data_IF_371886120826
#
_entry.id   IF_371886120826
#
_cell.length_a   1.000
_cell.length_b   1.000
_cell.length_c   1.000
_cell.angle_alpha   90.00
_cell.angle_beta   90.00
_cell.angle_gamma   90.00
#
_symmetry.space_group_name_H-M   'P 1'
#
loop_
_entity.id
_entity.type
_entity.pdbx_description
1 polymer ?
#
# COMPACT_ATOMS: atom_id res chain seq x y z
N UNK A 1 16.26 -0.73 4.95
CA UNK A 1 16.72 0.06 6.21
C UNK A 1 16.91 1.54 6.16
N UNK A 2 17.02 2.33 7.34
CA UNK A 2 18.02 3.94 7.52
C UNK A 2 18.48 3.64 8.65
N UNK A 3 19.60 3.74 8.66
CA UNK A 3 20.50 4.35 9.58
C UNK A 3 21.64 4.87 10.11
N UNK A 4 21.43 6.21 10.80
CA UNK A 4 22.27 7.60 11.03
C UNK A 4 22.19 8.52 10.02
N UNK A 5 20.99 8.01 9.90
CA UNK A 5 20.74 9.43 8.64
C UNK A 5 20.00 10.95 8.99
N UNK A 6 20.31 12.16 8.64
CA UNK A 6 20.07 13.22 9.22
C UNK A 6 18.60 13.44 7.96
N UNK A 7 17.72 13.78 8.46
CA UNK A 7 16.11 14.33 7.53
C UNK A 7 15.93 15.58 8.45
N UNK A 8 16.10 16.51 7.80
CA UNK A 8 16.09 18.30 8.27
C UNK A 8 15.47 19.12 7.20
N UNK A 9 14.36 19.76 7.82
CA UNK A 9 13.93 20.45 7.29
C UNK A 9 13.10 20.11 5.79
N UNK A 10 12.37 19.44 6.21
CA UNK A 10 12.16 18.41 4.89
C UNK A 10 10.08 19.50 4.88
N UNK A 11 10.07 19.58 3.50
CA UNK A 11 8.82 20.09 3.33
C UNK A 11 7.28 19.55 3.22
N UNK A 12 7.60 18.01 3.57
CA UNK A 12 6.62 16.87 4.18
C UNK A 12 7.36 16.17 4.94
N UNK A 13 6.49 14.95 5.04
CA UNK A 13 6.99 14.14 5.95
C UNK A 13 8.22 13.73 6.04
N UNK A 14 9.54 12.98 6.75
CA UNK A 14 11.16 13.07 6.54
C UNK A 14 11.14 11.74 5.95
N UNK A 15 10.01 10.84 5.91
CA UNK A 15 9.98 9.59 5.47
C UNK A 15 8.60 8.57 5.34
N UNK A 16 8.37 8.35 4.10
CA UNK A 16 7.03 7.30 3.99
C UNK A 16 7.36 6.50 3.07
N UNK A 17 7.04 5.09 3.39
CA UNK A 17 7.14 3.80 3.77
C UNK A 17 5.67 3.29 3.07
N UNK A 18 5.42 2.68 2.16
CA UNK A 18 4.37 1.79 1.94
C UNK A 18 4.28 1.06 1.04
N UNK A 19 3.70 0.33 0.91
CA UNK A 19 3.54 -0.52 -0.41
C UNK A 19 2.08 0.89 -0.99
N UNK A 20 1.38 -0.14 -2.03
CA UNK A 20 -0.08 0.60 -2.70
C UNK A 20 -1.15 -0.82 -3.23
N UNK A 21 -2.07 -0.30 -2.97
CA UNK A 21 -3.69 -0.41 -2.65
C UNK A 21 -3.93 -0.42 -4.39
N UNK A 22 -4.33 -1.78 -4.84
CA UNK A 22 -5.49 -1.38 -5.53
C UNK A 22 -7.12 -1.11 -5.16
N UNK A 23 -7.65 -0.56 -5.62
CA UNK A 23 -9.21 -0.86 -5.37
C UNK A 23 -9.75 -1.75 -6.48
N UNK A 24 -10.55 -2.39 -5.68
CA UNK A 24 -11.80 -3.31 -6.68
C UNK A 24 -12.37 -2.44 -7.11
N UNK A 25 -12.67 -2.92 -8.62
CA UNK A 25 -13.42 -1.71 -9.75
C UNK A 25 -14.84 -2.73 -9.79
N UNK A 26 -14.71 -4.48 -10.16
CA UNK A 26 -15.84 -5.12 -10.99
C UNK A 26 -15.03 -6.66 -10.63
N UNK A 27 -16.24 -7.28 -10.31
CA UNK A 27 -16.04 -9.15 -10.43
C UNK A 27 -16.24 -9.39 -11.83
N UNK A 28 -15.28 -9.84 -12.55
CA UNK A 28 -15.40 -10.51 -13.77
C UNK A 28 -16.07 -11.99 -13.53
N UNK A 29 -15.87 -13.01 -12.69
CA UNK A 29 -15.87 -14.70 -12.49
C UNK A 29 -15.37 -14.77 -10.78
N UNK A 30 -15.80 -16.34 -10.48
CA UNK A 30 -15.17 -16.32 -9.25
C UNK A 30 -14.03 -16.37 -8.92
N UNK A 31 -12.46 -16.29 -9.37
CA UNK A 31 -11.55 -16.19 -9.42
C UNK A 31 -10.64 -14.76 -10.29
N UNK A 32 -11.20 -13.57 -10.65
CA UNK A 32 -11.48 -12.84 -11.29
C UNK A 32 -11.55 -11.20 -11.15
N UNK A 33 -10.72 -10.73 -11.03
CA UNK A 33 -11.23 -9.17 -10.36
C UNK A 33 -10.32 -8.48 -11.26
N UNK A 34 -11.18 -7.19 -11.71
CA UNK A 34 -10.48 -5.75 -11.99
C UNK A 34 -9.92 -4.59 -10.71
N UNK A 35 -8.67 -4.84 -10.71
CA UNK A 35 -8.15 -3.80 -9.86
C UNK A 35 -7.84 -2.37 -10.34
N UNK A 36 -7.84 -1.13 -9.56
CA UNK A 36 -7.72 0.10 -10.29
C UNK A 36 -6.53 0.88 -9.09
N UNK A 37 -5.31 1.29 -9.48
CA UNK A 37 -4.62 2.12 -8.94
C UNK A 37 -5.37 3.67 -9.07
N UNK A 38 -5.95 4.22 -7.49
CA UNK A 38 -6.75 5.13 -7.21
C UNK A 38 -5.95 6.61 -7.12
N UNK A 39 -4.78 6.39 -6.67
CA UNK A 39 -4.21 7.76 -6.21
C UNK A 39 -3.35 8.15 -7.59
N UNK A 40 -3.19 9.67 -8.10
CA UNK A 40 -2.55 9.71 -9.16
C UNK A 40 -1.16 9.88 -9.36
N UNK A 41 -0.35 9.79 -7.80
CA UNK A 41 0.83 9.28 -7.81
C UNK A 41 1.36 8.03 -7.47
N UNK A 42 0.56 7.09 -7.68
CA UNK A 42 0.85 5.47 -7.20
C UNK A 42 0.79 4.90 -8.78
N UNK A 43 0.45 4.80 -9.83
CA UNK A 43 0.49 4.00 -11.18
C UNK A 43 1.38 4.24 -11.90
N UNK A 44 1.51 3.53 -13.02
CA UNK A 44 2.94 3.67 -14.30
C UNK A 44 3.50 2.28 -14.38
N UNK A 45 3.47 1.51 -13.23
CA UNK A 45 4.21 0.99 -12.84
C UNK A 45 3.44 -1.03 -12.90
N UNK A 46 4.26 -2.14 -12.51
CA UNK A 46 3.83 -3.27 -12.45
C UNK A 46 3.30 -3.09 -10.86
N UNK A 47 1.69 -3.81 -10.83
CA UNK A 47 1.64 -3.99 -9.25
C UNK A 47 1.63 -4.96 -8.64
N UNK A 48 2.12 -6.09 -9.45
CA UNK A 48 2.05 -7.83 -9.12
C UNK A 48 2.62 -8.77 -9.94
N UNK A 49 3.23 -9.81 -9.66
CA UNK A 49 3.45 -10.71 -10.66
C UNK A 49 2.93 -12.39 -9.83
N UNK A 50 2.27 -13.08 -10.80
CA UNK A 50 2.17 -14.78 -10.54
C UNK A 50 2.67 -15.14 -9.10
N UNK A 51 2.38 -15.74 -8.09
CA UNK A 51 2.32 -15.81 -7.53
C UNK A 51 2.99 -15.52 -6.21
N UNK A 52 2.51 -14.05 -6.21
CA UNK A 52 2.39 -13.29 -5.06
C UNK A 52 1.35 -13.30 -4.24
N UNK A 53 1.52 -13.35 -2.25
CA UNK A 53 0.57 -13.11 -1.95
C UNK A 53 0.07 -12.09 -2.01
N UNK A 54 -1.44 -12.09 -1.29
CA UNK A 54 -2.38 -10.83 -1.57
C UNK A 54 -3.29 -11.45 -0.08
N UNK A 55 -4.22 -10.61 0.42
CA UNK A 55 -5.05 -10.03 0.97
C UNK A 55 -6.30 -9.13 0.23
N UNK A 56 -7.32 -9.43 1.07
CA UNK A 56 -8.37 -8.03 0.76
C UNK A 56 -9.01 -7.31 1.52
N UNK A 57 -9.07 -5.76 1.65
CA UNK A 57 -9.16 -5.48 2.61
C UNK A 57 -10.57 -4.55 2.53
N UNK A 58 -11.74 -4.17 3.36
CA UNK A 58 -12.62 -3.51 3.48
C UNK A 58 -11.89 -2.26 3.73
N UNK A 59 -12.31 -1.06 2.71
CA UNK A 59 -11.43 0.20 2.75
C UNK A 59 -12.00 1.28 3.81
N UNK A 60 -13.45 1.07 4.79
CA UNK A 60 -13.78 1.81 5.62
C UNK A 60 -13.52 1.42 6.51
N UNK A 61 -12.97 0.37 7.16
CA UNK A 61 -12.76 -0.10 8.40
C UNK A 61 -10.95 -1.04 8.45
N UNK A 62 -10.98 -0.78 7.38
CA UNK A 62 -9.39 -1.72 7.15
C UNK A 62 -8.88 -3.26 7.80
N UNK A 63 -10.59 -3.65 7.84
CA UNK A 63 -10.80 -5.18 8.13
C UNK A 63 -10.39 -6.06 7.10
N UNK A 64 -9.68 -7.42 7.48
CA UNK A 64 -9.49 -8.40 6.30
C UNK A 64 -10.81 -8.79 6.18
N UNK A 65 -10.25 -9.31 4.68
CA UNK A 65 -11.73 -10.07 4.04
C UNK A 65 -11.59 -11.32 3.31
N UNK A 66 -12.13 -12.11 3.46
CA UNK A 66 -12.03 -13.79 3.24
C UNK A 66 -10.74 -14.21 3.75
N UNK A 67 -10.24 -15.04 2.76
CA UNK A 67 -8.85 -15.91 3.09
C UNK A 67 -7.46 -14.92 2.55
N UNK A 68 -6.49 -15.27 2.86
CA UNK A 68 -4.80 -15.18 2.22
C UNK A 68 -5.77 -15.73 0.61
N UNK A 69 -4.79 -15.33 -0.51
CA UNK A 69 -4.94 -15.44 -1.91
C UNK A 69 -3.55 -15.26 -2.17
N UNK A 70 -3.17 -16.13 -3.76
CA UNK A 70 -2.11 -15.45 -4.57
C UNK A 70 -2.37 -15.55 -6.15
N UNK A 71 -1.47 -14.76 -6.86
CA UNK A 71 -1.94 -13.99 -8.06
C UNK A 71 -1.55 -15.21 -9.08
N UNK A 72 -2.69 -15.73 -9.83
CA UNK A 72 -2.27 -17.11 -11.11
C UNK A 72 -1.61 -15.91 -12.09
N UNK A 73 -2.62 -15.11 -12.16
CA UNK A 73 -1.98 -13.89 -13.38
C UNK A 73 -2.25 -13.34 -13.46
N UNK A 74 -1.59 -11.47 -14.03
CA UNK A 74 -2.15 -10.62 -13.70
C UNK A 74 -1.89 -9.72 -15.38
N UNK A 75 -2.84 -8.73 -16.01
CA UNK A 75 -2.44 -8.45 -17.20
C UNK A 75 -3.10 -6.78 -17.38
N UNK A 76 -2.39 -5.70 -17.66
CA UNK A 76 -3.26 -4.64 -17.55
C UNK A 76 -4.60 -4.76 -18.48
N UNK A 77 -5.80 -4.06 -17.50
CA UNK A 77 -7.32 -4.12 -18.42
C UNK A 77 -7.22 -3.09 -19.01
N UNK A 78 -6.95 -2.13 -19.32
CA UNK A 78 -6.53 -0.64 -20.47
C UNK A 78 -5.10 -0.40 -21.00
N UNK A 79 -5.17 -0.87 -22.59
CA UNK A 79 -4.53 -0.98 -23.17
C UNK A 79 -4.26 0.59 -24.23
N UNK A 80 -5.29 1.50 -23.74
CA UNK A 80 -5.07 2.64 -24.44
C UNK A 80 -4.68 3.92 -23.54
N UNK A 81 -4.04 3.34 -22.46
CA UNK A 81 -3.30 4.66 -21.15
C UNK A 81 -2.06 4.88 -21.90
N UNK A 82 -1.80 6.21 -22.57
CA UNK A 82 -0.87 6.79 -22.80
C UNK A 82 0.32 7.00 -21.61
N UNK A 83 0.07 6.54 -20.67
CA UNK A 83 0.90 7.05 -19.41
C UNK A 83 1.75 5.93 -18.47
N UNK A 84 0.86 5.10 -19.01
CA UNK A 84 0.98 3.29 -18.05
C UNK A 84 0.06 2.86 -17.59
N UNK A 85 0.00 1.94 -16.54
CA UNK A 85 -1.04 1.10 -16.23
C UNK A 85 -1.39 1.42 -14.99
N UNK A 86 -2.85 1.36 -15.08
CA UNK A 86 -3.75 1.86 -14.15
C UNK A 86 -4.57 1.23 -13.38
N UNK A 87 -5.24 -0.30 -14.73
CA UNK A 87 -5.93 -0.72 -14.57
C UNK A 87 -5.44 -2.34 -14.29
N UNK A 88 -5.50 -3.64 -13.91
CA UNK A 88 -5.38 -4.72 -13.86
C UNK A 88 -6.53 -5.87 -13.90
N UNK A 89 -6.48 -6.58 -14.85
CA UNK A 89 -7.21 -7.65 -14.64
C UNK A 89 -6.54 -9.03 -13.83
N UNK A 90 -6.59 -9.32 -12.77
CA UNK A 90 -6.18 -10.40 -11.87
C UNK A 90 -7.04 -11.51 -11.70
N UNK A 91 -6.47 -12.66 -11.85
CA UNK A 91 -6.74 -13.92 -11.40
C UNK A 91 -5.97 -14.72 -10.53
N UNK A 92 -7.03 -14.72 -9.86
CA UNK A 92 -6.50 -15.64 -8.72
C UNK A 92 -5.91 -17.11 -8.20
N UNK A 93 -5.17 -17.87 -7.56
CA UNK A 93 -5.20 -18.88 -7.26
C UNK A 93 -6.39 -19.84 -6.83
N UNK A 94 -7.17 -18.99 -5.98
CA UNK A 94 -8.14 -19.39 -4.95
C UNK A 94 -9.61 -18.45 -5.59
N UNK A 95 -11.16 -19.54 -5.41
CA UNK A 95 -12.17 -18.43 -5.15
C UNK A 95 -12.03 -16.91 -4.43
N UNK A 96 -12.31 -15.93 -4.87
CA UNK A 96 -12.34 -14.89 -4.15
C UNK A 96 -13.68 -14.87 -3.13
N UNK A 97 -13.91 -13.96 -1.76
CA UNK A 97 -15.17 -14.02 -1.07
C UNK A 97 -15.64 -13.58 -1.87
N UNK A 98 -16.94 -13.92 -1.68
CA UNK A 98 -18.58 -14.06 -2.77
C UNK A 98 -18.89 -12.11 -2.18
N UNK A 99 -18.81 -11.43 -0.77
CA UNK A 99 -18.64 -10.43 -0.79
C UNK A 99 -17.94 -9.55 -1.40
N UNK A 100 -16.86 -9.79 -2.18
CA UNK A 100 -15.97 -8.57 -2.91
C UNK A 100 -16.91 -9.16 -3.91
N UNK A 101 -17.68 -8.08 -4.21
CA UNK A 101 -18.53 -7.89 -5.10
C UNK A 101 -17.75 -7.00 -6.50
N UNK A 102 -17.38 -6.08 -5.79
CA UNK A 102 -17.08 -4.46 -6.59
C UNK A 102 -18.30 -3.32 -6.32
N UNK A 103 -19.32 -3.86 -5.53
CA UNK A 103 -20.70 -2.86 -5.20
C UNK A 103 -19.67 -2.33 -3.94
N UNK A 104 -19.36 -2.40 -3.07
CA UNK A 104 -18.32 -2.03 -1.68
C UNK A 104 -17.47 -1.46 -2.36
N UNK A 105 -16.36 -1.01 -1.33
CA UNK A 105 -15.32 -0.27 -1.11
C UNK A 105 -14.12 -1.26 -0.94
N UNK A 106 -13.75 -2.32 -1.75
CA UNK A 106 -12.45 -3.07 -1.21
C UNK A 106 -10.73 -2.39 -1.28
N UNK A 107 -9.81 -2.90 -0.88
CA UNK A 107 -8.92 -3.01 -1.44
C UNK A 107 -7.86 -4.44 -1.79
N UNK A 108 -7.22 -4.20 -2.83
CA UNK A 108 -6.10 -5.47 -2.57
C UNK A 108 -5.10 -5.07 -2.47
N UNK A 109 -4.12 -5.90 -1.90
CA UNK A 109 -2.70 -5.47 -0.92
C UNK A 109 -1.95 -6.45 -1.17
N UNK A 110 -1.00 -6.53 -1.59
CA UNK A 110 0.13 -7.34 -2.35
C UNK A 110 1.48 -7.30 -1.27
N UNK A 111 0.79 -8.52 -0.79
CA UNK A 111 1.72 -8.71 0.63
C UNK A 111 3.27 -9.17 0.49
N UNK A 112 3.64 -9.45 -1.06
CA UNK A 112 5.18 -10.06 -1.28
C UNK A 112 5.90 -8.51 -1.50
N UNK A 113 5.16 -7.15 -1.57
CA UNK A 113 5.79 -6.08 -1.71
C UNK A 113 5.55 -5.19 -1.20
N UNK A 114 5.36 -5.71 0.06
CA UNK A 114 4.95 -4.94 1.36
C UNK A 114 6.08 -4.85 1.84
N UNK A 115 6.45 -3.49 2.07
CA UNK A 115 8.00 -3.82 3.24
C UNK A 115 8.42 -3.79 4.19
N UNK A 116 9.39 -4.30 4.83
CA UNK A 116 9.97 -4.30 6.27
C UNK A 116 10.84 -3.02 6.46
N UNK A 117 11.03 -2.59 7.78
CA UNK A 117 11.28 -1.42 8.24
C UNK A 117 12.26 -1.62 9.29
N UNK A 118 13.84 -1.31 9.00
CA UNK A 118 14.37 -0.82 10.24
C UNK A 118 14.65 0.48 9.71
N UNK A 119 14.21 1.06 11.02
CA UNK A 119 14.68 2.73 11.13
C UNK A 119 15.89 3.30 12.55
N UNK A 120 16.74 3.25 12.22
CA UNK A 120 17.54 3.32 13.45
C UNK A 120 18.32 4.74 13.49
N UNK A 121 18.81 5.33 14.98
CA UNK A 121 20.21 6.05 14.95
C UNK A 121 20.17 6.93 14.21
N UNK A 122 18.41 7.33 13.82
CA UNK A 122 18.62 8.43 12.75
C UNK A 122 18.01 9.75 13.64
N UNK A 123 17.99 11.44 13.11
CA UNK A 123 18.01 12.31 13.56
C UNK A 123 16.82 13.10 12.47
N UNK A 124 15.94 13.37 12.84
CA UNK A 124 14.20 13.75 12.37
C UNK A 124 14.49 15.30 12.48
N UNK A 125 14.20 16.21 11.94
CA UNK A 125 14.37 18.09 12.48
C UNK A 125 13.50 19.03 11.80
N UNK A 126 13.20 19.71 12.01
CA UNK A 126 12.60 21.28 11.93
C UNK A 126 11.45 20.66 10.59
N UNK A 127 11.17 19.68 10.50
CA UNK A 127 10.13 18.92 9.59
C UNK A 127 8.95 19.50 9.71
N UNK A 128 7.85 20.02 8.00
CA UNK A 128 7.15 20.85 7.55
C UNK A 128 5.84 19.83 8.68
N UNK A 129 5.80 18.84 7.87
CA UNK A 129 4.36 17.61 8.55
C UNK A 129 5.15 16.51 9.42
N UNK A 130 5.26 15.06 9.48
CA UNK A 130 5.23 14.12 10.48
C UNK A 130 6.82 13.96 10.04
N UNK A 131 7.22 12.98 11.50
CA UNK A 131 8.66 12.61 11.60
C UNK A 131 8.62 11.51 10.01
N UNK A 132 8.15 10.24 10.42
CA UNK A 132 8.51 9.00 9.93
C UNK A 132 6.66 8.51 9.71
N UNK A 133 6.31 7.84 8.56
CA UNK A 133 5.23 7.37 8.10
C UNK A 133 5.69 6.30 7.67
N UNK A 134 5.00 5.00 8.08
CA UNK A 134 5.29 3.48 8.01
C UNK A 134 3.87 2.96 7.98
N UNK A 135 3.51 2.62 6.85
CA UNK A 135 2.03 2.22 6.29
C UNK A 135 2.25 0.65 5.52
N UNK A 136 2.88 -0.32 6.27
CA UNK A 136 3.10 -1.88 6.34
C UNK A 136 2.36 -2.47 6.98
N UNK A 137 1.87 -4.14 6.54
CA UNK A 137 1.48 -5.09 7.83
C UNK A 137 2.78 -5.69 8.02
N UNK A 138 3.61 -5.38 7.43
CA UNK A 138 5.28 -6.35 7.88
C UNK A 138 5.93 -5.71 9.20
N UNK A 139 7.19 -6.21 9.67
CA UNK A 139 8.08 -5.85 11.02
C UNK A 139 8.47 -4.63 10.67
N UNK A 140 7.59 -3.53 11.74
CA UNK A 140 8.56 -2.33 11.63
C UNK A 140 9.03 -2.12 13.05
N UNK A 141 10.49 -2.29 13.31
CA UNK A 141 11.71 -1.77 14.27
C UNK A 141 12.33 0.00 13.95
N UNK A 142 11.76 0.83 14.89
CA UNK A 142 12.25 1.77 15.14
C UNK A 142 12.68 1.80 16.38
N UNK A 143 14.45 2.57 16.05
CA UNK A 143 15.38 2.07 17.64
C UNK A 143 16.59 3.49 17.86
N UNK A 144 16.12 3.91 18.93
CA UNK A 144 17.16 5.41 19.33
C UNK A 144 17.44 6.52 17.99
N UNK A 145 16.06 6.76 17.45
CA UNK A 145 15.97 7.55 16.66
C UNK A 145 15.46 9.10 17.56
N UNK A 146 15.96 9.98 16.90
CA UNK A 146 15.82 11.53 17.74
C UNK A 146 14.67 12.08 16.97
N UNK A 147 13.77 12.65 17.26
CA UNK A 147 12.73 13.70 16.53
C UNK A 147 12.29 14.82 17.44
N UNK A 148 12.82 15.56 16.38
CA UNK A 148 12.81 17.24 17.69
C UNK A 148 12.11 18.33 16.20
N UNK A 149 11.07 18.61 16.94
CA UNK A 149 10.41 19.78 15.87
C UNK A 149 9.77 19.75 14.57
N UNK A 150 9.26 18.03 14.64
CA UNK A 150 7.87 18.06 13.85
C UNK A 150 6.75 18.75 14.01
N UNK A 151 6.41 19.12 13.14
CA UNK A 151 4.76 19.78 12.98
C UNK A 151 3.46 19.23 13.32
N UNK A 152 3.79 17.72 12.52
CA UNK A 152 3.01 16.80 13.27
C UNK A 152 3.22 15.68 13.97
N UNK A 153 2.77 14.42 14.39
CA UNK A 153 3.50 12.99 14.74
C UNK A 153 4.81 12.76 14.53
N UNK A 154 5.42 12.60 15.39
CA UNK A 154 6.94 12.09 15.23
C UNK A 154 6.77 10.62 14.41
N UNK A 155 6.15 9.86 14.65
CA UNK A 155 5.45 8.30 13.82
C UNK A 155 4.02 8.56 13.75
N UNK A 156 4.04 8.09 12.78
CA UNK A 156 2.58 7.36 12.10
C UNK A 156 2.44 5.88 11.56
N UNK A 157 1.88 5.11 12.38
CA UNK A 157 1.69 3.85 11.80
C UNK A 157 -0.06 4.07 11.05
N UNK A 158 -0.05 3.91 10.43
CA UNK A 158 -1.20 3.93 9.54
C UNK A 158 -1.55 3.64 8.04
N UNK A 159 -2.53 3.15 7.36
CA UNK A 159 -2.95 2.62 6.27
C UNK A 159 -3.78 3.48 5.53
N UNK A 160 -4.21 3.69 4.83
CA UNK A 160 -4.97 4.51 3.94
C UNK A 160 -5.58 4.07 2.40
N UNK A 161 -7.12 3.24 2.80
CA UNK A 161 -7.34 2.54 1.56
C UNK A 161 -8.37 3.49 1.14
N UNK A 162 -8.87 4.72 0.97
CA UNK A 162 -9.96 5.49 0.85
C UNK A 162 -9.32 6.78 0.27
N UNK A 163 -8.36 7.36 0.25
CA UNK A 163 -7.88 8.73 -0.16
C UNK A 163 -6.28 7.73 -1.14
N UNK A 164 -4.95 7.94 -0.59
CA UNK A 164 -3.92 7.41 -1.01
C UNK A 164 -3.37 6.05 -1.17
N UNK A 165 -4.35 6.03 -0.50
CA UNK A 165 -4.23 3.99 -1.11
C UNK A 165 -3.07 3.45 -0.59
N UNK A 166 -2.47 4.03 0.07
CA UNK A 166 -1.31 3.40 0.81
C UNK A 166 -1.27 1.76 1.88
N UNK A 167 -0.98 0.92 1.88
CA UNK A 167 -0.68 -0.61 2.76
C UNK A 167 -1.16 -0.01 3.93
N UNK A 168 -1.58 -0.86 4.66
CA UNK A 168 -2.09 -0.84 5.97
C UNK A 168 -1.10 -1.43 6.68
N UNK A 169 -1.04 -1.21 8.11
CA UNK A 169 -0.33 -1.07 9.48
C UNK A 169 -0.89 -2.30 10.25
#
# INVERSE_FOLDING_TARGET
>A
ISCNGLYESMMDDAINIHGTYLKVIKRIDDHTLIGRYMHDQSWGFGWGEPGDSIHFIRSGTMDIVGKPNSIAAISPATLNETSGFREFKITFCNPVDPQIDGQEEYGIENLTWTPEVEFKDNIIRNNRARGALFSTPQKVLVENNIFDHTSGTAILLCGDCNGWYETGA
#
